data_IF_233673125935
#
_entry.id   IF_233673125935
#
_cell.length_a   1.000
_cell.length_b   1.000
_cell.length_c   1.000
_cell.angle_alpha   90.00
_cell.angle_beta   90.00
_cell.angle_gamma   90.00
#
_symmetry.space_group_name_H-M   'P 1'
#
loop_
_entity.id
_entity.type
_entity.pdbx_description
1 polymer ?
#
# COMPACT_ATOMS: atom_id res chain seq x y z
N UNK A 1 -72.34 40.73 7.07
CA UNK A 1 -71.53 39.38 7.38
C UNK A 1 -70.53 39.55 6.44
N UNK A 2 -69.38 39.95 6.83
CA UNK A 2 -68.16 39.55 6.15
C UNK A 2 -67.28 38.40 6.57
N UNK A 3 -67.35 37.41 5.84
CA UNK A 3 -66.65 36.19 5.43
C UNK A 3 -65.35 36.24 5.46
N UNK A 4 -64.33 36.21 6.38
CA UNK A 4 -62.95 36.60 6.24
C UNK A 4 -62.15 35.02 6.13
N UNK A 5 -61.62 35.35 4.72
CA UNK A 5 -60.60 33.59 4.45
C UNK A 5 -59.42 33.77 4.49
N UNK A 6 -58.84 32.98 5.86
CA UNK A 6 -57.83 33.07 5.71
C UNK A 6 -56.82 31.99 5.06
N UNK A 7 -55.89 32.54 4.24
CA UNK A 7 -55.54 31.63 3.50
C UNK A 7 -53.65 31.34 3.85
N UNK A 8 -54.01 30.12 4.43
CA UNK A 8 -52.76 29.59 5.27
C UNK A 8 -51.26 29.13 3.88
N UNK A 9 -50.36 30.11 4.36
CA UNK A 9 -49.26 30.11 3.09
C UNK A 9 -48.26 29.09 4.05
N UNK A 10 -48.18 27.95 3.36
CA UNK A 10 -47.22 26.50 3.86
C UNK A 10 -45.96 27.00 2.86
N UNK A 11 -45.42 27.37 3.69
CA UNK A 11 -43.08 27.47 3.50
C UNK A 11 -43.02 25.70 3.48
N UNK A 12 -42.82 25.74 2.26
CA UNK A 12 -41.90 24.37 1.78
C UNK A 12 -40.73 24.96 1.85
N UNK A 13 -39.41 25.22 3.27
CA UNK A 13 -38.40 24.75 3.19
C UNK A 13 -38.03 23.53 2.22
N UNK A 14 -37.13 24.25 1.32
CA UNK A 14 -36.31 23.22 0.31
C UNK A 14 -35.04 23.25 0.76
N UNK A 15 -35.11 21.87 1.83
CA UNK A 15 -33.77 21.64 1.92
C UNK A 15 -32.82 21.54 0.61
N UNK A 16 -31.98 22.34 0.31
CA UNK A 16 -30.65 21.93 -0.39
C UNK A 16 -29.74 20.81 0.31
N UNK A 17 -29.54 19.73 -0.69
CA UNK A 17 -28.91 18.61 0.04
C UNK A 17 -27.41 19.16 0.12
N UNK A 18 -27.23 19.56 1.65
CA UNK A 18 -25.49 19.90 1.75
C UNK A 18 -24.50 18.89 0.97
N UNK A 19 -24.02 19.32 -0.27
CA UNK A 19 -22.64 18.75 -0.77
C UNK A 19 -21.70 18.30 0.24
N UNK A 20 -21.59 17.34 0.09
CA UNK A 20 -20.39 16.30 0.81
C UNK A 20 -19.51 16.81 -0.03
N UNK A 21 -18.30 17.52 0.57
CA UNK A 21 -17.21 17.48 -0.20
C UNK A 21 -16.30 16.09 -0.45
N UNK A 22 -16.52 15.55 -1.35
CA UNK A 22 -15.82 14.52 -2.06
C UNK A 22 -14.36 14.18 -1.21
N UNK A 23 -14.76 13.43 -0.65
CA UNK A 23 -13.16 12.82 0.26
C UNK A 23 -12.53 12.17 -0.90
N UNK A 24 -11.14 12.45 -0.96
CA UNK A 24 -10.60 12.45 -2.01
C UNK A 24 -9.84 10.55 -1.52
N UNK A 25 -9.66 9.82 -3.03
CA UNK A 25 -9.34 8.84 -2.59
C UNK A 25 -8.06 8.51 -1.47
N UNK A 26 -7.94 7.23 -1.14
CA UNK A 26 -6.89 7.25 0.17
C UNK A 26 -6.48 5.68 -0.48
N UNK A 27 -4.97 5.60 -0.06
CA UNK A 27 -4.01 4.13 0.03
C UNK A 27 -3.11 4.52 1.28
N UNK A 28 -4.12 2.76 1.66
CA UNK A 28 -3.73 2.57 3.05
C UNK A 28 -2.25 1.83 3.37
N UNK A 29 -1.52 2.07 3.60
CA UNK A 29 0.25 1.36 3.70
C UNK A 29 0.61 0.75 5.32
N UNK A 30 0.46 -0.88 4.73
CA UNK A 30 0.81 -1.43 5.61
C UNK A 30 2.46 -1.65 6.07
N UNK A 31 3.11 -0.69 6.54
CA UNK A 31 4.58 -0.85 6.95
C UNK A 31 5.19 -0.67 8.57
N UNK A 32 6.20 -0.07 8.25
CA UNK A 32 7.29 0.10 9.32
C UNK A 32 6.65 1.55 10.17
N UNK A 33 5.99 2.16 9.30
CA UNK A 33 6.03 3.50 9.54
C UNK A 33 6.26 4.41 8.77
N UNK A 34 6.49 5.88 9.16
CA UNK A 34 7.15 6.92 8.67
C UNK A 34 7.37 8.33 10.04
N UNK A 35 7.77 9.26 9.65
CA UNK A 35 7.84 10.73 10.48
C UNK A 35 6.46 11.35 9.34
N UNK A 36 5.72 11.55 10.09
CA UNK A 36 4.41 12.21 10.02
C UNK A 36 4.69 13.46 9.28
N UNK A 37 5.37 14.46 9.67
CA UNK A 37 5.86 15.84 8.99
C UNK A 37 6.36 15.65 7.57
N UNK A 38 6.99 14.15 6.80
CA UNK A 38 7.35 14.32 5.55
C UNK A 38 6.49 14.27 4.56
N UNK A 39 5.06 13.64 5.20
CA UNK A 39 3.72 13.64 3.86
C UNK A 39 2.72 14.53 4.48
N UNK A 40 2.52 15.84 3.83
CA UNK A 40 1.48 16.70 4.00
C UNK A 40 0.35 15.90 3.75
N UNK A 41 0.10 15.26 2.92
CA UNK A 41 -1.21 14.39 2.26
C UNK A 41 -1.50 13.13 3.19
N UNK A 42 -1.12 12.99 4.57
CA UNK A 42 -1.57 12.05 5.44
C UNK A 42 -2.81 12.71 5.71
N UNK A 43 -4.30 11.55 6.29
CA UNK A 43 -4.97 12.32 6.08
C UNK A 43 -5.55 11.23 7.70
N UNK A 44 -5.01 10.45 7.78
CA UNK A 44 -5.22 9.18 8.79
C UNK A 44 -4.21 8.14 9.29
N UNK A 45 -3.90 8.18 10.23
CA UNK A 45 -3.10 6.64 10.90
C UNK A 45 -2.89 6.07 11.89
N UNK A 46 -2.38 4.51 11.70
CA UNK A 46 -2.83 3.58 12.44
C UNK A 46 -1.78 2.72 12.89
N UNK A 47 -1.33 2.44 14.48
CA UNK A 47 -0.83 1.50 14.71
C UNK A 47 -0.74 0.35 15.26
N UNK A 48 -0.43 -0.97 14.75
CA UNK A 48 -0.85 -2.01 15.86
C UNK A 48 0.36 -3.00 15.97
N UNK A 49 0.64 -3.73 17.00
CA UNK A 49 1.87 -4.40 17.40
C UNK A 49 2.13 -5.32 18.10
N UNK A 50 2.55 -6.83 17.79
CA UNK A 50 2.87 -7.45 18.42
C UNK A 50 3.52 -7.65 19.72
N UNK A 51 4.72 -7.41 19.21
CA UNK A 51 6.13 -6.95 19.75
C UNK A 51 6.43 -5.45 19.98
N UNK A 52 7.16 -4.98 21.20
CA UNK A 52 7.40 -3.79 21.09
C UNK A 52 6.20 -2.71 21.13
N UNK A 53 6.22 -1.83 21.00
CA UNK A 53 5.05 -0.42 21.28
C UNK A 53 5.21 0.22 20.30
N UNK A 54 3.94 1.27 19.84
CA UNK A 54 3.66 2.59 19.17
C UNK A 54 3.71 3.44 20.37
N UNK A 55 4.07 4.33 19.48
CA UNK A 55 4.20 5.89 19.95
C UNK A 55 3.37 6.36 21.46
N UNK A 56 2.63 5.50 21.87
CA UNK A 56 1.97 5.80 22.90
C UNK A 56 2.34 5.16 24.22
N UNK A 57 3.03 3.97 23.94
CA UNK A 57 4.04 3.03 24.75
C UNK A 57 3.25 1.80 24.83
N UNK A 58 1.90 1.81 24.28
CA UNK A 58 0.72 0.62 23.88
C UNK A 58 1.12 -0.39 22.45
N UNK A 59 0.10 -1.47 22.34
CA UNK A 59 0.14 -2.07 21.68
C UNK A 59 -0.60 -1.67 20.41
N UNK A 60 -1.72 -0.64 20.47
CA UNK A 60 -2.57 0.08 19.36
C UNK A 60 -2.36 1.73 19.32
N UNK A 61 -2.40 2.53 18.66
CA UNK A 61 -2.89 4.05 18.62
C UNK A 61 -3.89 3.82 17.35
N UNK A 62 -4.34 4.65 17.21
CA UNK A 62 -5.56 5.59 16.50
C UNK A 62 -5.46 6.66 16.39
N UNK A 63 -5.24 7.20 15.13
CA UNK A 63 -5.15 8.96 14.85
C UNK A 63 -3.42 9.58 14.47
N UNK A 64 -3.66 10.58 14.09
CA UNK A 64 -2.68 11.58 13.81
C UNK A 64 -1.10 11.14 14.72
N UNK A 65 -0.27 10.14 13.83
CA UNK A 65 1.16 10.18 14.99
C UNK A 65 1.21 8.76 15.39
N UNK A 66 0.12 8.20 15.09
CA UNK A 66 0.03 6.64 15.26
C UNK A 66 1.20 6.13 14.49
N UNK A 67 1.66 6.07 13.31
CA UNK A 67 2.40 5.16 12.72
C UNK A 67 3.85 6.25 12.80
N UNK A 68 4.13 7.71 13.24
CA UNK A 68 5.28 8.26 13.27
C UNK A 68 6.24 7.25 13.54
N UNK A 69 7.58 7.51 13.26
CA UNK A 69 8.79 6.91 13.72
C UNK A 69 9.80 8.02 14.06
N UNK A 70 10.75 7.94 14.77
CA UNK A 70 11.59 8.92 14.88
C UNK A 70 12.62 8.47 13.65
N UNK A 71 13.51 9.87 13.60
CA UNK A 71 14.43 9.33 12.55
C UNK A 71 15.24 8.44 12.23
N UNK A 72 15.67 7.61 11.73
CA UNK A 72 16.42 6.64 11.90
C UNK A 72 17.15 6.02 9.96
N UNK A 73 18.44 5.42 10.79
CA UNK A 73 18.78 4.64 9.14
C UNK A 73 19.14 2.93 9.03
N UNK A 74 17.89 2.51 9.99
CA UNK A 74 17.86 1.22 10.89
C UNK A 74 16.81 1.02 9.31
N UNK A 75 16.64 0.14 9.06
CA UNK A 75 16.44 -0.24 7.23
C UNK A 75 15.08 -0.60 7.47
N UNK A 76 14.47 -1.72 8.73
CA UNK A 76 13.62 -2.34 9.14
C UNK A 76 12.54 -1.51 9.61
N UNK A 77 13.06 -0.13 9.89
CA UNK A 77 12.05 1.67 10.40
C UNK A 77 12.04 2.42 9.30
N UNK A 78 13.00 2.88 8.38
CA UNK A 78 13.35 3.28 7.17
C UNK A 78 12.07 2.81 5.95
N UNK A 79 11.78 2.01 5.82
CA UNK A 79 11.03 1.39 4.85
C UNK A 79 9.86 1.96 4.47
N UNK A 80 8.79 2.09 5.36
CA UNK A 80 7.47 2.64 5.06
C UNK A 80 7.65 3.98 4.31
N UNK A 81 8.69 5.18 4.82
CA UNK A 81 8.59 5.84 4.66
C UNK A 81 9.17 5.82 2.95
N UNK A 82 9.99 4.65 2.55
CA UNK A 82 10.66 4.60 1.05
C UNK A 82 9.40 4.47 0.52
N UNK A 83 8.00 3.47 0.78
CA UNK A 83 7.22 3.50 0.29
C UNK A 83 6.39 4.41 0.11
N UNK A 84 5.93 5.20 1.07
CA UNK A 84 5.33 6.10 0.91
C UNK A 84 5.99 7.56 -0.17
N UNK A 85 7.40 7.28 -0.22
CA UNK A 85 7.76 8.40 -1.16
C UNK A 85 7.33 7.83 -2.53
N UNK A 86 7.58 6.25 -2.67
CA UNK A 86 7.09 6.67 -4.16
C UNK A 86 5.86 6.58 -4.82
N UNK A 87 4.88 6.10 -3.85
CA UNK A 87 3.43 6.39 -4.02
C UNK A 87 3.48 7.79 -4.19
N UNK A 88 4.21 8.67 -3.33
CA UNK A 88 3.74 10.48 -3.76
C UNK A 88 4.64 10.76 -4.41
N UNK A 89 5.83 10.40 -5.45
CA UNK A 89 6.35 10.76 -6.16
C UNK A 89 5.14 9.91 -7.64
N UNK A 90 4.57 9.17 -7.74
CA UNK A 90 3.71 8.76 -8.87
C UNK A 90 2.42 9.51 -8.40
N UNK A 91 1.87 9.30 -7.42
CA UNK A 91 0.56 10.14 -7.60
C UNK A 91 0.44 11.08 -6.11
N UNK A 92 1.08 12.41 -6.61
CA UNK A 92 0.88 13.09 -5.29
C UNK A 92 -0.26 13.75 -4.73
N UNK A 93 -1.15 13.42 -5.49
CA UNK A 93 -2.64 13.81 -4.68
C UNK A 93 -3.59 12.68 -4.32
N UNK A 94 -2.75 11.46 -4.07
CA UNK A 94 -3.56 10.48 -3.25
C UNK A 94 -3.42 10.82 -2.05
N UNK A 95 -4.29 10.61 -1.24
CA UNK A 95 -4.56 10.85 0.46
C UNK A 95 -3.57 9.22 0.93
N UNK A 96 -3.62 9.37 1.89
CA UNK A 96 -1.79 8.42 2.77
C UNK A 96 -2.93 8.17 4.41
N UNK A 97 -2.98 7.09 3.98
CA UNK A 97 -3.17 6.32 5.36
C UNK A 97 -2.28 5.17 5.85
N UNK A 98 -1.00 5.93 6.29
CA UNK A 98 0.32 4.63 7.03
C UNK A 98 -0.56 4.06 8.34
N UNK A 99 -0.17 2.64 8.22
CA UNK A 99 -0.62 1.82 9.16
C UNK A 99 1.10 1.16 9.53
N UNK A 100 1.60 1.60 10.82
CA UNK A 100 2.67 0.98 11.43
C UNK A 100 2.60 -0.78 12.04
N UNK A 101 3.33 -1.60 11.69
CA UNK A 101 2.84 -2.82 12.22
C UNK A 101 4.55 -3.54 12.92
N UNK A 102 5.27 -2.09 13.08
CA UNK A 102 6.74 -3.19 13.35
C UNK A 102 6.80 -1.75 14.86
N UNK A 103 7.05 -2.28 15.84
CA UNK A 103 6.84 -1.76 17.24
C UNK A 103 8.25 -1.17 17.56
N UNK A 104 8.30 -0.80 18.28
CA UNK A 104 9.73 -0.49 18.66
C UNK A 104 9.82 -0.71 20.26
N UNK A 105 10.77 -1.19 20.77
CA UNK A 105 11.16 -1.46 22.36
C UNK A 105 12.68 -0.83 22.85
N UNK A 106 12.49 -0.02 23.63
CA UNK A 106 14.27 0.81 23.76
C UNK A 106 15.08 1.06 22.43
N UNK A 107 14.22 1.43 21.46
CA UNK A 107 14.72 2.24 20.17
C UNK A 107 15.20 0.77 19.08
N UNK A 108 14.75 -0.33 19.25
CA UNK A 108 15.17 -1.56 19.01
C UNK A 108 13.88 -1.86 18.08
N UNK A 109 13.90 -1.87 16.79
CA UNK A 109 12.50 -2.51 16.11
C UNK A 109 12.34 -4.13 16.25
N UNK A 110 10.66 -4.28 16.22
CA UNK A 110 10.56 -5.38 16.69
C UNK A 110 9.95 -6.24 15.47
N UNK A 111 9.99 -7.59 15.17
CA UNK A 111 9.23 -8.03 14.36
C UNK A 111 8.18 -8.48 14.36
N UNK A 112 7.49 -7.96 13.18
CA UNK A 112 6.00 -8.25 12.85
C UNK A 112 5.85 -9.69 12.80
N UNK A 113 4.33 -9.85 12.88
CA UNK A 113 3.83 -11.26 12.07
C UNK A 113 2.77 -11.07 11.24
N UNK A 114 1.81 -12.04 10.46
CA UNK A 114 0.80 -11.56 9.80
C UNK A 114 -0.41 -11.27 10.70
N UNK A 115 -0.42 -12.07 12.06
CA UNK A 115 -0.95 -11.18 12.55
C UNK A 115 -1.63 -9.66 13.07
N UNK A 116 -0.49 -9.24 12.68
CA UNK A 116 -0.71 -7.77 13.19
C UNK A 116 -1.09 -6.80 11.76
N UNK A 117 -0.59 -7.46 10.71
CA UNK A 117 -0.87 -6.85 9.11
C UNK A 117 -2.81 -7.26 9.09
N UNK A 118 -3.01 -8.57 9.88
CA UNK A 118 -4.72 -8.82 9.78
C UNK A 118 -5.20 -7.65 10.49
N UNK A 119 -4.70 -7.43 11.80
CA UNK A 119 -5.48 -6.38 13.02
C UNK A 119 -5.69 -5.27 11.99
N UNK A 120 -4.13 -5.05 11.19
CA UNK A 120 -4.61 -3.91 10.49
C UNK A 120 -5.38 -3.58 9.35
N UNK A 121 -5.97 -5.21 8.65
CA UNK A 121 -6.86 -5.19 7.78
C UNK A 121 -8.15 -5.02 8.33
N UNK A 122 -8.63 -5.25 9.78
CA UNK A 122 -9.94 -5.22 10.37
C UNK A 122 -10.00 -3.50 10.21
N UNK A 123 -8.99 -3.11 10.82
CA UNK A 123 -8.97 -1.76 11.21
C UNK A 123 -9.05 -1.01 9.94
N UNK A 124 -9.28 -1.49 8.89
CA UNK A 124 -8.92 -0.45 7.83
C UNK A 124 -10.48 -0.96 6.80
N UNK A 125 -11.01 -2.00 7.40
CA UNK A 125 -12.09 -2.42 6.69
C UNK A 125 -13.71 -1.55 7.82
N UNK A 126 -13.09 -1.29 9.01
CA UNK A 126 -13.81 -1.02 10.10
C UNK A 126 -13.70 0.99 9.51
N UNK A 127 -12.67 1.53 8.89
CA UNK A 127 -12.14 2.67 8.69
C UNK A 127 -12.36 3.09 7.14
N UNK A 128 -12.46 2.44 6.12
CA UNK A 128 -12.44 2.50 5.08
C UNK A 128 -13.37 3.80 4.42
N UNK A 129 -14.61 3.86 4.96
CA UNK A 129 -15.44 4.53 4.13
C UNK A 129 -14.89 6.43 5.05
N UNK A 130 -14.47 6.32 6.47
CA UNK A 130 -13.74 7.13 6.86
C UNK A 130 -12.65 8.26 6.06
N UNK A 131 -12.13 7.31 5.79
CA UNK A 131 -10.88 7.68 4.82
C UNK A 131 -10.74 7.57 3.23
N UNK A 132 -11.70 7.35 2.92
CA UNK A 132 -11.99 6.81 1.28
C UNK A 132 -11.03 6.02 1.27
N UNK A 133 -10.47 4.58 1.32
CA UNK A 133 -9.48 3.92 1.55
C UNK A 133 -9.92 3.21 -0.03
N UNK A 134 -9.47 2.89 -1.17
CA UNK A 134 -9.51 2.06 -2.09
C UNK A 134 -7.97 0.91 -2.51
N UNK A 135 -7.26 1.34 -1.97
CA UNK A 135 -5.83 0.47 -2.37
C UNK A 135 -5.57 0.17 -0.87
N UNK A 136 -4.93 -0.96 -0.43
CA UNK A 136 -4.11 -0.93 0.77
C UNK A 136 -3.05 -1.69 -0.38
N UNK A 137 -1.69 -1.58 0.48
CA UNK A 137 -0.61 -1.53 -0.23
C UNK A 137 0.20 -2.27 0.70
N UNK A 138 0.46 -3.47 0.95
CA UNK A 138 1.35 -4.57 1.77
C UNK A 138 3.00 -4.90 1.00
N UNK A 139 3.63 -4.04 1.78
CA UNK A 139 5.08 -4.47 0.86
C UNK A 139 5.83 -5.62 1.87
N UNK A 140 5.12 -5.79 2.84
CA UNK A 140 5.53 -6.84 4.13
C UNK A 140 5.15 -7.88 3.71
N UNK A 141 5.89 -9.48 4.21
CA UNK A 141 5.40 -10.79 3.95
C UNK A 141 6.76 -11.66 4.20
N UNK A 142 6.53 -13.35 3.73
CA UNK A 142 7.10 -14.03 3.67
C UNK A 142 6.90 -15.17 3.14
N UNK A 143 7.27 -16.37 2.95
CA UNK A 143 7.06 -17.74 2.09
C UNK A 143 6.43 -18.10 2.94
N UNK A 144 5.12 -18.69 3.23
CA UNK A 144 4.85 -19.71 3.99
C UNK A 144 4.22 -20.64 3.03
N UNK A 145 4.43 -22.14 3.64
CA UNK A 145 3.84 -23.30 3.31
C UNK A 145 2.44 -23.21 2.92
N UNK A 146 2.27 -23.44 1.52
CA UNK A 146 0.46 -23.45 1.15
C UNK A 146 -0.56 -22.25 1.16
N UNK A 147 0.97 -21.18 1.43
CA UNK A 147 0.13 -18.89 1.48
C UNK A 147 -0.45 -19.20 2.61
N UNK A 148 -0.12 -20.31 3.81
CA UNK A 148 -0.70 -19.65 5.06
C UNK A 148 -0.46 -18.49 5.56
N UNK A 149 -1.80 -18.02 6.31
CA UNK A 149 -2.03 -16.79 6.77
C UNK A 149 -3.02 -16.70 7.99
N UNK A 150 -2.87 -15.74 8.68
CA UNK A 150 -4.19 -16.28 10.60
C UNK A 150 -5.20 -16.68 9.83
N UNK A 151 -6.10 -17.27 10.76
CA UNK A 151 -7.64 -17.65 10.61
C UNK A 151 -7.99 -15.85 10.49
N UNK A 152 -9.23 -15.97 9.25
CA UNK A 152 -9.78 -14.65 9.01
C UNK A 152 -8.81 -13.76 7.91
N UNK A 153 -8.32 -13.69 7.84
CA UNK A 153 -7.19 -13.22 6.76
C UNK A 153 -7.73 -13.13 5.19
N UNK A 154 -8.05 -13.92 4.57
CA UNK A 154 -8.58 -14.28 3.22
C UNK A 154 -9.58 -13.83 2.82
N UNK A 155 -11.07 -14.14 4.31
CA UNK A 155 -12.12 -13.53 4.69
C UNK A 155 -11.86 -12.07 4.53
N UNK A 156 -11.04 -11.21 5.23
CA UNK A 156 -10.88 -9.22 5.22
C UNK A 156 -10.52 -8.99 3.97
N UNK A 157 -9.70 -10.05 3.12
CA UNK A 157 -9.17 -9.31 1.58
C UNK A 157 -10.57 -9.14 0.51
N UNK A 158 -11.34 -11.01 0.94
CA UNK A 158 -12.74 -10.69 0.14
C UNK A 158 -13.45 -9.86 0.59
N UNK A 159 -14.07 -9.60 1.80
CA UNK A 159 -14.41 -8.56 1.95
C UNK A 159 -13.87 -6.43 1.84
N UNK A 160 -12.91 -6.80 1.74
CA UNK A 160 -12.13 -5.76 0.97
C UNK A 160 -12.38 -5.33 -0.34
N UNK A 161 -12.40 -6.54 -0.87
CA UNK A 161 -12.85 -6.59 -2.25
C UNK A 161 -14.05 -6.09 -2.76
N UNK A 162 -15.14 -6.88 -1.98
CA UNK A 162 -16.49 -6.72 -2.29
C UNK A 162 -16.65 -5.34 -1.92
N UNK A 163 -16.33 -4.15 -0.99
CA UNK A 163 -16.35 -3.24 -0.71
C UNK A 163 -15.68 -2.36 -2.03
N UNK A 164 -14.97 -2.68 -2.97
CA UNK A 164 -14.05 -2.20 -3.50
C UNK A 164 -12.83 -1.60 -2.91
N UNK A 165 -12.44 -2.16 -2.61
CA UNK A 165 -10.73 -1.70 -1.87
C UNK A 165 -10.15 -3.09 -2.11
N UNK A 166 -8.92 -2.54 -3.19
CA UNK A 166 -8.03 -3.64 -3.70
C UNK A 166 -6.56 -3.72 -2.77
N UNK A 167 -6.66 -4.88 -2.65
CA UNK A 167 -5.33 -5.51 -1.82
C UNK A 167 -4.36 -5.64 -2.75
N UNK A 168 -2.98 -4.88 -2.62
CA UNK A 168 -1.99 -5.04 -3.67
C UNK A 168 -0.93 -5.16 -2.61
N UNK A 169 -0.08 -6.79 -3.15
CA UNK A 169 1.11 -6.91 -2.10
C UNK A 169 2.26 -7.72 -3.30
N UNK A 170 3.28 -7.41 -2.49
CA UNK A 170 5.09 -7.45 -2.68
C UNK A 170 4.95 -9.20 -2.73
N UNK A 171 5.62 -10.05 -4.26
CA UNK A 171 5.97 -11.01 -4.63
C UNK A 171 7.03 -11.79 -3.20
N UNK A 172 7.52 -10.94 -3.32
CA UNK A 172 9.09 -10.87 -2.45
C UNK A 172 10.45 -10.87 -2.95
N UNK A 173 11.60 -11.08 -2.55
CA UNK A 173 13.04 -10.68 -2.86
C UNK A 173 13.62 -11.68 -2.91
N UNK A 174 13.24 -13.29 -2.84
CA UNK A 174 14.14 -14.43 -2.59
C UNK A 174 14.27 -15.33 -4.22
N UNK A 175 14.19 -15.15 -4.79
CA UNK A 175 15.15 -15.64 -6.52
C UNK A 175 13.70 -16.79 -6.30
N UNK A 176 12.40 -17.47 -5.87
CA UNK A 176 11.40 -18.02 -5.91
C UNK A 176 10.95 -18.70 -7.15
N UNK A 177 10.64 -19.29 -7.48
CA UNK A 177 10.16 -19.74 -8.73
C UNK A 177 8.08 -20.28 -8.74
N UNK A 178 8.55 -21.24 -7.57
CA UNK A 178 7.48 -21.98 -6.97
C UNK A 178 6.51 -21.10 -6.24
N UNK A 179 7.10 -20.21 -5.38
CA UNK A 179 6.03 -19.63 -3.94
C UNK A 179 6.12 -17.92 -4.08
N UNK A 180 5.45 -17.28 -3.81
CA UNK A 180 5.15 -15.64 -3.54
C UNK A 180 4.68 -16.14 -1.89
N UNK A 181 5.46 -14.32 -1.54
CA UNK A 181 4.75 -14.13 0.32
C UNK A 181 3.41 -14.38 0.09
N UNK A 182 3.18 -15.17 1.43
CA UNK A 182 1.59 -14.40 1.75
C UNK A 182 1.99 -12.43 2.43
N UNK A 183 0.87 -12.01 2.05
CA UNK A 183 -0.26 -12.18 1.75
C UNK A 183 -0.28 -12.27 -0.02
N UNK A 184 1.18 -12.13 -1.32
CA UNK A 184 0.51 -11.96 -2.02
C UNK A 184 0.07 -13.01 -3.14
N UNK A 185 0.49 -14.55 -2.11
CA UNK A 185 -0.24 -15.48 -2.97
C UNK A 185 -1.87 -16.08 -2.67
N UNK A 186 -2.51 -14.82 -1.95
CA UNK A 186 -3.78 -15.04 -1.78
C UNK A 186 -4.76 -14.68 -2.87
N UNK A 187 -5.98 -15.71 -3.16
CA UNK A 187 -6.95 -15.32 -4.11
C UNK A 187 -7.66 -13.79 -3.71
N UNK A 188 -8.07 -13.36 -4.92
CA UNK A 188 -8.52 -11.67 -4.25
C UNK A 188 -7.42 -10.25 -4.34
N UNK A 189 -6.27 -11.09 -3.79
CA UNK A 189 -5.15 -10.01 -3.46
C UNK A 189 -4.09 -10.21 -5.23
N UNK A 190 -4.05 -8.26 -5.54
CA UNK A 190 -3.09 -8.38 -6.50
C UNK A 190 -1.45 -8.27 -6.14
N UNK A 191 -0.99 -9.32 -6.58
CA UNK A 191 0.31 -10.00 -6.65
C UNK A 191 1.50 -9.06 -7.56
N UNK A 192 2.23 -8.31 -7.28
CA UNK A 192 3.00 -7.46 -7.47
C UNK A 192 4.76 -7.82 -7.71
N UNK A 193 5.64 -8.60 -8.53
CA UNK A 193 6.36 -8.24 -9.02
C UNK A 193 7.30 -7.41 -9.41
N UNK A 194 8.80 -7.58 -9.48
CA UNK A 194 9.53 -6.50 -9.79
C UNK A 194 10.19 -6.86 -11.53
N UNK A 195 10.34 -5.80 -12.07
CA UNK A 195 11.34 -5.74 -13.50
C UNK A 195 12.54 -5.01 -12.96
N UNK A 196 13.41 -5.15 -13.85
CA UNK A 196 14.58 -4.65 -13.91
C UNK A 196 14.65 -4.18 -15.64
N UNK A 197 15.56 -2.95 -15.41
CA UNK A 197 15.67 -2.18 -17.13
C UNK A 197 16.91 -1.58 -16.87
N UNK A 198 18.17 -2.21 -17.56
CA UNK A 198 18.21 -3.37 -18.59
C UNK A 198 18.44 -4.13 -17.87
N UNK A 199 18.56 -5.93 -17.83
CA UNK A 199 19.07 -7.07 -17.50
C UNK A 199 20.27 -6.43 -16.58
N UNK A 200 20.28 -7.05 -15.15
CA UNK A 200 21.03 -7.06 -14.14
C UNK A 200 22.59 -7.69 -14.71
N UNK A 201 22.55 -8.54 -15.45
CA UNK A 201 23.70 -8.87 -16.08
C UNK A 201 24.25 -7.96 -17.23
N UNK A 202 24.05 -6.90 -17.51
CA UNK A 202 24.25 -5.87 -18.19
C UNK A 202 24.71 -4.65 -17.43
N UNK A 203 25.88 -4.99 -16.49
CA UNK A 203 26.58 -4.00 -15.61
C UNK A 203 27.01 -2.90 -16.69
N UNK A 204 26.61 -1.32 -16.07
CA UNK A 204 26.52 -0.56 -16.52
C UNK A 204 25.89 -0.05 -18.05
N UNK A 205 24.81 -0.38 -18.01
CA UNK A 205 23.54 -0.10 -18.97
C UNK A 205 22.74 1.44 -18.50
N UNK A 206 22.68 2.30 -18.89
CA UNK A 206 21.41 3.14 -18.05
C UNK A 206 20.09 2.48 -18.59
N UNK A 207 19.43 3.13 -17.88
CA UNK A 207 17.80 2.88 -17.43
C UNK A 207 17.34 3.23 -19.68
N UNK A 208 16.99 2.37 -20.21
CA UNK A 208 16.36 2.30 -21.79
C UNK A 208 15.16 2.33 -21.51
N UNK A 209 14.23 3.32 -22.02
CA UNK A 209 12.51 2.85 -22.22
C UNK A 209 12.32 2.43 -23.37
N UNK A 210 13.02 1.68 -24.51
CA UNK A 210 12.80 0.89 -25.50
C UNK A 210 12.99 -0.21 -25.13
N UNK A 211 13.64 -0.69 -23.91
CA UNK A 211 13.94 -1.85 -23.70
C UNK A 211 12.74 -3.09 -23.31
N UNK A 212 12.36 -4.32 -23.55
CA UNK A 212 11.64 -5.28 -23.62
C UNK A 212 11.51 -5.23 -21.99
N UNK A 213 11.16 -5.44 -20.82
CA UNK A 213 10.27 -5.16 -19.74
C UNK A 213 10.94 -6.54 -19.39
N UNK A 214 12.76 -6.27 -18.44
CA UNK A 214 13.00 -8.02 -17.92
C UNK A 214 12.30 -8.11 -16.38
N UNK A 215 12.25 -9.15 -16.22
CA UNK A 215 11.48 -9.68 -14.57
C UNK A 215 12.92 -10.00 -13.91
N UNK A 216 12.91 -9.08 -12.79
CA UNK A 216 14.09 -8.96 -12.06
C UNK A 216 14.45 -10.82 -11.61
N UNK A 217 15.73 -10.89 -11.66
CA UNK A 217 16.05 -11.95 -11.12
C UNK A 217 15.96 -13.03 -9.23
N UNK A 218 15.67 -10.98 -8.44
CA UNK A 218 15.71 -11.19 -7.03
C UNK A 218 13.98 -11.63 -7.51
N UNK A 219 13.02 -11.54 -7.71
CA UNK A 219 11.69 -10.99 -7.65
C UNK A 219 11.16 -12.54 -7.82
N UNK A 220 10.62 -12.42 -6.42
CA UNK A 220 9.73 -13.98 -6.42
C UNK A 220 8.41 -13.81 -7.59
N UNK A 221 8.26 -15.06 -7.72
CA UNK A 221 6.97 -15.15 -8.91
C UNK A 221 6.19 -16.73 -9.71
N UNK A 222 5.54 -16.50 -9.71
CA UNK A 222 5.10 -17.56 -10.38
C UNK A 222 4.02 -17.23 -11.95
N UNK A 223 3.35 -18.03 -12.33
CA UNK A 223 2.41 -17.50 -13.33
C UNK A 223 1.10 -17.18 -13.03
N UNK A 224 0.93 -17.32 -11.71
CA UNK A 224 -0.63 -16.50 -11.63
C UNK A 224 0.01 -15.37 -10.73
N UNK A 225 1.28 -14.49 -10.80
CA UNK A 225 1.40 -13.58 -10.54
C UNK A 225 0.63 -12.11 -11.23
N UNK A 226 0.04 -11.29 -10.47
CA UNK A 226 -0.96 -10.58 -11.19
C UNK A 226 -0.47 -9.75 -12.13
N UNK A 227 0.55 -8.69 -11.70
CA UNK A 227 1.75 -7.70 -12.39
C UNK A 227 2.65 -8.04 -11.99
N UNK A 228 3.75 -7.45 -12.83
CA UNK A 228 4.95 -6.87 -12.84
C UNK A 228 5.07 -5.53 -13.29
N UNK A 229 5.99 -4.95 -12.38
CA UNK A 229 6.53 -2.92 -12.72
C UNK A 229 7.72 -2.90 -12.31
N UNK A 230 7.84 -1.26 -12.65
CA UNK A 230 9.64 -1.33 -12.22
C UNK A 230 9.68 -1.07 -11.07
N UNK A 231 10.43 -1.33 -10.21
CA UNK A 231 11.12 -1.73 -9.18
C UNK A 231 11.92 -0.82 -8.42
N UNK A 232 12.89 0.11 -9.69
CA UNK A 232 14.01 1.10 -9.20
C UNK A 232 13.64 2.36 -8.85
N UNK A 233 13.87 3.21 -7.58
CA UNK A 233 13.34 4.23 -7.08
C UNK A 233 14.62 4.93 -6.80
N UNK A 234 14.08 6.16 -6.46
CA UNK A 234 15.45 6.71 -5.74
C UNK A 234 13.91 7.12 -4.76
N UNK A 235 14.21 6.64 -3.57
CA UNK A 235 13.69 6.80 -2.33
C UNK A 235 13.73 7.97 -1.15
N UNK A 236 13.15 8.39 -0.28
CA UNK A 236 13.21 9.54 1.14
C UNK A 236 13.52 8.54 1.96
N UNK A 237 14.40 9.11 2.52
CA UNK A 237 14.93 8.22 3.96
C UNK A 237 13.86 9.12 5.16
N UNK A 238 13.80 8.32 6.34
CA UNK A 238 13.18 9.33 7.32
C UNK A 238 14.43 10.78 8.18
N UNK A 239 15.47 10.74 7.47
CA UNK A 239 16.27 11.86 8.32
C UNK A 239 16.00 12.85 7.07
N UNK A 240 15.27 12.52 5.64
CA UNK A 240 15.09 13.42 4.57
C UNK A 240 16.01 13.53 3.54
N UNK A 241 17.05 12.66 3.63
CA UNK A 241 18.17 12.18 2.75
C UNK A 241 17.12 11.47 1.84
N UNK A 242 18.06 11.00 0.55
CA UNK A 242 17.70 10.28 -0.29
C UNK A 242 18.40 8.98 -0.51
N UNK A 243 18.00 8.04 -1.03
CA UNK A 243 19.07 6.89 -1.51
C UNK A 243 18.08 6.02 -2.90
N UNK A 244 18.72 5.44 -3.65
CA UNK A 244 18.51 4.14 -4.60
C UNK A 244 18.09 3.05 -4.26
N UNK A 245 16.87 2.57 -4.71
CA UNK A 245 16.15 1.37 -3.96
C UNK A 245 15.87 -0.01 -4.97
N UNK A 246 16.21 -0.80 -4.95
CA UNK A 246 14.93 -2.15 -6.24
C UNK A 246 14.83 -3.00 -5.04
N UNK A 247 13.14 -3.36 -5.18
CA UNK A 247 12.56 -4.44 -4.71
C UNK A 247 10.93 -4.41 -5.40
N UNK A 248 10.35 -5.81 -4.96
CA UNK A 248 9.23 -6.03 -5.05
C UNK A 248 8.38 -4.90 -4.37
N UNK A 249 8.61 -4.38 -3.24
CA UNK A 249 8.30 -3.56 -2.56
C UNK A 249 8.06 -2.36 -3.19
N UNK A 250 9.24 -1.93 -3.84
CA UNK A 250 9.11 -0.84 -4.47
C UNK A 250 7.55 -0.68 -5.76
N UNK A 251 7.43 -2.05 -6.32
CA UNK A 251 7.16 -2.23 -7.54
C UNK A 251 5.24 -2.20 -7.04
N UNK A 252 5.17 -2.77 -5.57
CA UNK A 252 3.94 -2.61 -5.05
C UNK A 252 3.71 -1.35 -5.03
N UNK A 253 4.76 -0.56 -4.07
CA UNK A 253 4.03 0.87 -3.96
C UNK A 253 3.59 1.95 -5.12
N UNK A 254 4.89 1.39 -5.86
CA UNK A 254 4.18 2.11 -7.26
C UNK A 254 3.08 1.73 -8.20
N UNK A 255 2.36 0.47 -8.35
CA UNK A 255 1.38 0.25 -8.73
C UNK A 255 0.45 0.37 -7.82
N UNK A 256 0.49 0.36 -6.67
CA UNK A 256 -0.57 0.76 -6.05
C UNK A 256 -1.04 2.10 -5.85
N UNK A 257 -0.23 2.93 -6.46
CA UNK A 257 -0.69 4.24 -6.40
C UNK A 257 -0.82 4.77 -8.21
N UNK A 258 -0.52 4.08 -8.91
CA UNK A 258 -1.02 3.86 -10.13
C UNK A 258 -2.10 3.11 -10.55
N UNK A 259 -2.98 2.24 -9.84
CA UNK A 259 -4.35 1.71 -9.63
C UNK A 259 -5.19 2.45 -8.84
N UNK A 260 -4.86 3.48 -8.41
CA UNK A 260 -5.54 4.64 -7.50
C UNK A 260 -6.55 5.12 -8.56
N UNK A 261 -6.12 5.69 -9.57
CA UNK A 261 -6.79 6.04 -10.73
C UNK A 261 -6.83 5.52 -12.25
N UNK A 262 -6.13 3.92 -12.13
CA UNK A 262 -6.08 3.21 -13.35
C UNK A 262 -6.26 1.49 -12.77
N UNK A 263 -7.69 1.44 -12.16
CA UNK A 263 -8.21 0.20 -11.67
C UNK A 263 -8.05 -0.55 -12.84
N UNK A 264 -8.22 -0.41 -14.21
CA UNK A 264 -8.17 -1.37 -15.43
C UNK A 264 -6.60 -1.24 -16.28
N UNK A 265 -5.44 -1.38 -15.51
CA UNK A 265 -4.12 -0.71 -15.98
C UNK A 265 -3.92 -1.50 -17.43
N UNK A 266 -3.62 -0.77 -18.21
CA UNK A 266 -3.09 -1.39 -19.73
C UNK A 266 -1.49 -2.39 -19.79
N UNK A 267 -1.75 -3.63 -19.90
CA UNK A 267 -0.60 -4.21 -19.45
C UNK A 267 0.02 -4.57 -20.90
N UNK A 268 1.68 -5.04 -21.19
CA UNK A 268 1.83 -5.98 -22.03
C UNK A 268 3.05 -6.93 -21.24
N UNK A 269 4.04 -7.37 -21.85
CA UNK A 269 4.79 -8.64 -21.26
C UNK A 269 5.81 -8.39 -20.65
N UNK A 270 6.71 -8.74 -19.31
CA UNK A 270 7.07 -8.72 -18.90
C UNK A 270 8.06 -10.00 -19.01
N UNK A 271 9.53 -10.65 -19.46
CA UNK A 271 9.77 -12.14 -19.02
C UNK A 271 11.47 -12.19 -18.38
N UNK A 272 11.87 -13.10 -18.25
CA UNK A 272 13.02 -13.40 -17.89
C UNK A 272 13.40 -15.50 -18.51
N UNK A 273 14.28 -15.83 -17.83
CA UNK A 273 14.47 -17.09 -18.41
C UNK A 273 13.82 -18.32 -17.75
N UNK A 274 12.93 -17.69 -16.87
CA UNK A 274 11.87 -18.85 -15.90
C UNK A 274 10.45 -18.54 -16.34
N UNK A 275 10.24 -16.85 -16.35
CA UNK A 275 8.94 -16.39 -15.68
C UNK A 275 8.67 -15.52 -17.08
N UNK A 276 7.15 -15.85 -17.47
CA UNK A 276 6.62 -14.81 -18.48
C UNK A 276 5.54 -13.82 -17.73
N UNK A 277 4.88 -12.92 -17.32
CA UNK A 277 3.97 -12.13 -16.80
C UNK A 277 3.48 -10.83 -17.60
N UNK A 278 2.19 -10.44 -16.66
CA UNK A 278 1.48 -8.96 -17.15
C UNK A 278 2.52 -7.76 -16.50
N UNK A 279 3.21 -7.44 -17.35
CA UNK A 279 3.58 -5.73 -17.11
C UNK A 279 2.85 -4.80 -17.23
N UNK A 280 3.04 -3.83 -16.30
CA UNK A 280 1.96 -2.30 -16.03
C UNK A 280 3.63 -1.33 -16.05
N UNK A 281 3.70 -0.78 -17.30
CA UNK A 281 4.28 0.24 -17.68
C UNK A 281 3.84 1.73 -16.45
N UNK A 282 4.29 2.18 -15.71
CA UNK A 282 4.36 2.96 -15.03
C UNK A 282 5.32 4.57 -15.21
N UNK A 283 5.42 5.40 -15.84
CA UNK A 283 6.56 6.45 -16.25
C UNK A 283 6.46 7.83 -14.92
#
# INVERSE_FOLDING_TARGET
MKKLIIISALLFSVMTPVAHADIPPAIAVIDSGEPTALFPNIVGEYCVVESGFCPNGKKTMDGLGAANIAPSTNLELTHGTEMLSIINQINPTAKLVPIRIIGINNGVPQLYTLNAVKSALDWIIANKAKYNIKIVSISQGAVFAGCAVPAGFAEDVTTLKANGVSVVAATGNNSNRTAMFSPACLPNVISVGATDNPDPGSSGKTWDPTAKPYIARYSNGTPQTSYYTNARYMVLQPNGTTKFMVGTSNATAALSAYLLNNPNPVTTTASNEWLTGKYVFIQ
#
